data_IF_937429356997
#
_entry.id   IF_937429356997
#
_cell.length_a   1.000
_cell.length_b   1.000
_cell.length_c   1.000
_cell.angle_alpha   90.00
_cell.angle_beta   90.00
_cell.angle_gamma   90.00
#
_symmetry.space_group_name_H-M   'P 1'
#
loop_
_entity.id
_entity.type
_entity.pdbx_description
1 polymer ?
#
# COMPACT_ATOMS: atom_id res chain seq x y z
N UNK A 1 4.58 24.69 -7.91
CA UNK A 1 4.40 23.23 -6.91
C UNK A 1 3.43 23.05 -6.50
N UNK A 2 2.78 21.70 -5.76
CA UNK A 2 2.08 21.75 -5.26
C UNK A 2 2.26 22.01 -3.84
N UNK A 3 1.80 22.74 -3.04
CA UNK A 3 2.34 23.38 -1.12
C UNK A 3 2.50 22.22 -0.76
N UNK A 4 1.37 21.27 -0.95
CA UNK A 4 1.58 20.10 0.32
C UNK A 4 3.00 19.60 0.19
N UNK A 5 3.57 19.59 -0.60
CA UNK A 5 5.13 18.71 -1.17
C UNK A 5 6.12 19.49 -0.17
N UNK A 6 5.66 20.88 0.24
CA UNK A 6 7.17 21.94 0.84
C UNK A 6 6.88 21.07 2.25
N UNK A 7 6.64 20.04 2.66
CA UNK A 7 7.15 20.10 3.85
C UNK A 7 6.62 18.18 4.49
N UNK A 8 7.20 17.55 5.13
CA UNK A 8 7.02 16.14 5.53
C UNK A 8 5.25 15.82 6.04
N UNK A 9 4.65 16.93 6.68
CA UNK A 9 2.71 16.74 6.83
C UNK A 9 2.46 16.51 5.91
N UNK A 10 2.79 17.71 4.94
CA UNK A 10 1.91 17.82 3.58
C UNK A 10 2.10 17.00 2.84
N UNK A 11 3.21 16.10 2.54
CA UNK A 11 3.53 15.32 1.49
C UNK A 11 2.56 14.01 2.12
N UNK A 12 2.84 13.96 3.39
CA UNK A 12 2.27 13.00 4.28
C UNK A 12 0.31 12.94 3.87
N UNK A 13 0.03 13.88 3.91
CA UNK A 13 -1.13 14.86 3.66
C UNK A 13 -1.66 13.92 2.21
N UNK A 14 -0.80 14.38 1.42
CA UNK A 14 -1.37 14.45 -0.17
C UNK A 14 -1.56 12.60 -0.52
N UNK A 15 -0.38 11.50 0.12
CA UNK A 15 -0.04 10.52 0.20
C UNK A 15 -1.59 10.09 0.94
N UNK A 16 -2.25 10.35 1.76
CA UNK A 16 -3.46 10.03 2.98
C UNK A 16 -4.34 10.22 2.05
N UNK A 17 -4.53 11.23 1.54
CA UNK A 17 -5.69 11.51 0.35
C UNK A 17 -5.57 10.75 -0.54
N UNK A 18 -4.59 10.40 -1.44
CA UNK A 18 -4.38 9.61 -2.59
C UNK A 18 -4.55 7.83 -2.27
N UNK A 19 -3.98 7.50 -1.08
CA UNK A 19 -4.30 6.23 -0.96
C UNK A 19 -5.05 5.71 0.09
N UNK A 20 -5.47 5.80 0.87
CA UNK A 20 -6.18 6.04 2.47
C UNK A 20 -7.58 6.30 1.76
N UNK A 21 -8.03 7.63 1.36
CA UNK A 21 -9.20 8.08 0.91
C UNK A 21 -10.12 7.80 0.17
N UNK A 22 -9.29 7.13 -1.19
CA UNK A 22 -9.73 7.25 -2.43
C UNK A 22 -10.45 5.46 -2.33
N UNK A 23 -9.35 4.66 -1.28
CA UNK A 23 -10.11 3.10 -0.88
C UNK A 23 -11.03 3.34 -0.17
N UNK A 24 -11.48 4.44 0.59
CA UNK A 24 -13.00 4.30 1.61
C UNK A 24 -14.17 4.74 0.87
N UNK A 25 -13.98 6.40 -0.09
CA UNK A 25 -14.70 6.96 -0.93
C UNK A 25 -14.96 5.38 -2.29
N UNK A 26 -14.47 5.09 -2.92
CA UNK A 26 -14.62 4.29 -3.88
C UNK A 26 -14.62 2.58 -3.59
N UNK A 27 -15.51 2.20 -2.30
CA UNK A 27 -14.86 0.67 -1.79
C UNK A 27 -15.76 -0.47 -2.67
N UNK A 28 -14.84 -0.87 -3.09
CA UNK A 28 -15.02 -1.79 -4.00
C UNK A 28 -15.12 -1.33 -5.89
N UNK A 29 -14.79 -0.53 -6.10
CA UNK A 29 -14.65 0.23 -7.27
C UNK A 29 -13.15 0.38 -7.97
N UNK A 30 -13.36 0.29 -9.58
CA UNK A 30 -11.40 0.37 -9.66
C UNK A 30 -11.14 1.52 -9.49
N UNK A 31 -11.96 2.69 -9.06
CA UNK A 31 -10.93 4.11 -8.55
C UNK A 31 -11.02 4.15 -7.09
N UNK A 32 -10.89 3.18 -6.79
CA UNK A 32 -10.61 3.16 -5.50
C UNK A 32 -8.72 2.46 -5.29
N UNK A 33 -8.73 2.10 -6.58
CA UNK A 33 -7.32 1.50 -6.83
C UNK A 33 -6.27 2.78 -7.52
N UNK A 34 -7.28 3.75 -8.64
CA UNK A 34 -6.36 4.54 -9.78
C UNK A 34 -5.42 5.64 -9.43
N UNK A 35 -5.28 5.79 -8.19
CA UNK A 35 -3.90 6.88 -7.39
C UNK A 35 -2.96 6.26 -7.21
N UNK A 36 -3.20 4.54 -6.98
CA UNK A 36 -2.41 3.91 -6.35
C UNK A 36 -0.41 4.53 -7.07
N UNK A 37 -0.65 4.31 -8.53
CA UNK A 37 0.94 4.61 -8.69
C UNK A 37 1.70 5.84 -8.66
N UNK A 38 0.49 6.92 -8.62
CA UNK A 38 0.68 8.04 -7.78
C UNK A 38 0.88 8.27 -6.53
N UNK A 39 0.52 7.84 -5.56
CA UNK A 39 0.66 7.84 -4.83
C UNK A 39 2.26 6.84 -3.92
N UNK A 40 2.19 5.78 -4.54
CA UNK A 40 4.10 4.85 -4.84
C UNK A 40 4.68 6.02 -5.09
N UNK A 41 4.34 6.61 -6.49
CA UNK A 41 5.98 7.74 -6.96
C UNK A 41 6.20 8.39 -5.90
N UNK A 42 4.75 9.23 -5.14
CA UNK A 42 5.14 10.11 -3.97
C UNK A 42 5.93 10.00 -3.20
N UNK A 43 4.98 8.07 -1.98
CA UNK A 43 5.80 7.94 -1.16
C UNK A 43 7.48 7.56 -1.52
N UNK A 44 8.11 6.85 -2.66
CA UNK A 44 9.09 6.96 -2.78
C UNK A 44 9.86 8.20 -3.34
N UNK A 45 9.79 8.82 -3.50
CA UNK A 45 9.95 10.60 -3.52
C UNK A 45 10.05 11.32 -2.16
N UNK A 46 9.68 10.70 -1.16
CA UNK A 46 9.42 11.33 0.45
C UNK A 46 10.26 10.49 1.04
N UNK A 47 10.68 9.28 0.84
CA UNK A 47 11.60 8.45 1.75
C UNK A 47 12.68 8.68 1.29
N UNK A 48 12.78 9.12 -0.17
CA UNK A 48 14.36 8.97 -0.54
C UNK A 48 15.05 10.05 -0.18
N UNK A 49 14.07 11.35 0.13
CA UNK A 49 14.29 12.40 0.55
C UNK A 49 14.01 12.48 2.34
N UNK A 50 14.19 11.50 3.02
CA UNK A 50 14.06 11.33 4.68
C UNK A 50 13.04 12.16 5.14
N UNK A 51 11.79 12.56 4.15
CA UNK A 51 10.79 13.10 5.01
C UNK A 51 9.28 11.96 5.78
N UNK A 52 9.65 11.39 5.59
CA UNK A 52 9.32 10.04 6.74
C UNK A 52 10.20 10.26 8.13
N UNK A 53 10.79 10.30 8.12
CA UNK A 53 11.78 10.76 9.27
C UNK A 53 11.41 11.94 10.05
N UNK A 54 11.02 12.55 9.26
CA UNK A 54 10.55 14.54 9.82
C UNK A 54 8.82 14.18 10.42
N UNK A 55 8.27 13.33 10.12
CA UNK A 55 7.06 13.34 11.19
C UNK A 55 7.40 12.31 12.16
N UNK A 56 6.62 12.23 13.41
CA UNK A 56 6.27 11.70 14.82
C UNK A 56 6.18 10.22 13.78
N UNK A 57 6.70 9.24 15.17
CA UNK A 57 6.70 7.71 14.48
C UNK A 57 5.44 7.08 14.17
N UNK A 58 4.61 7.06 14.87
CA UNK A 58 3.81 6.73 14.85
C UNK A 58 2.71 6.72 13.54
N UNK A 59 3.09 8.03 12.67
CA UNK A 59 2.25 7.95 11.34
C UNK A 59 3.62 7.78 9.97
N UNK A 60 4.76 7.26 10.21
CA UNK A 60 5.28 6.88 9.33
C UNK A 60 4.67 5.70 8.57
N UNK A 61 4.50 5.18 9.36
CA UNK A 61 3.59 3.63 8.53
C UNK A 61 2.89 4.37 7.40
N UNK A 62 2.45 5.28 7.54
CA UNK A 62 1.27 5.76 5.96
C UNK A 62 2.28 6.13 5.09
N UNK A 63 3.54 6.48 5.13
CA UNK A 63 4.16 6.74 4.41
C UNK A 63 4.45 5.66 3.71
N UNK A 64 4.13 4.20 4.04
CA UNK A 64 4.86 2.57 3.32
C UNK A 64 3.71 1.90 2.99
N UNK A 65 2.42 2.64 3.59
CA UNK A 65 1.08 1.80 2.87
C UNK A 65 1.10 1.87 0.99
N UNK A 66 1.84 2.93 0.60
CA UNK A 66 1.32 2.63 -0.78
C UNK A 66 2.47 1.44 -0.95
N UNK A 67 3.07 1.28 -0.42
CA UNK A 67 4.70 0.53 -0.60
C UNK A 67 3.60 -0.99 -1.10
N UNK A 68 2.68 -1.21 0.00
CA UNK A 68 2.06 -2.19 0.55
C UNK A 68 1.07 -2.62 -0.52
N UNK A 69 0.27 -1.69 -1.33
CA UNK A 69 -0.61 -1.80 -1.85
C UNK A 69 0.16 -1.86 -3.29
N UNK A 70 1.56 -1.81 -3.84
CA UNK A 70 1.28 -2.30 -4.92
C UNK A 70 1.81 -3.92 -5.47
N UNK A 71 1.20 -3.64 -6.75
CA UNK A 71 1.46 -5.47 -6.97
C UNK A 71 2.74 -5.71 -7.53
N UNK A 72 3.96 -5.50 -7.24
CA UNK A 72 4.98 -5.61 -7.25
C UNK A 72 5.88 -6.29 -5.82
N UNK A 73 6.91 -7.38 -6.26
CA UNK A 73 7.73 -8.03 -4.97
C UNK A 73 9.01 -7.23 -4.74
N UNK A 74 9.51 -6.83 -5.72
CA UNK A 74 10.24 -5.83 -5.48
C UNK A 74 10.32 -4.24 -4.86
N UNK A 75 8.92 -4.02 -4.74
CA UNK A 75 8.29 -2.93 -3.93
C UNK A 75 8.11 -3.18 -2.74
N UNK A 76 7.80 -4.44 -2.40
CA UNK A 76 7.49 -5.13 -1.11
C UNK A 76 8.35 -5.38 -0.19
N UNK A 77 10.10 -5.86 -1.28
CA UNK A 77 11.43 -5.99 -0.67
C UNK A 77 11.25 -4.68 0.47
N UNK A 78 11.06 -3.55 -0.44
CA UNK A 78 11.71 -2.17 0.53
C UNK A 78 10.96 -1.63 1.16
N UNK A 79 9.43 -2.20 1.14
CA UNK A 79 8.53 -2.34 2.24
C UNK A 79 8.58 -2.75 3.49
N UNK A 80 9.28 -3.90 3.03
CA UNK A 80 9.95 -4.69 4.58
C UNK A 80 10.60 -4.35 5.24
N UNK A 81 11.89 -3.98 4.20
CA UNK A 81 13.40 -3.63 5.09
C UNK A 81 12.98 -1.79 5.49
N UNK A 82 11.72 -0.93 5.16
CA UNK A 82 11.21 0.09 5.95
C UNK A 82 10.55 -0.14 7.32
N UNK A 83 9.78 -1.44 7.09
CA UNK A 83 8.94 -1.65 8.61
C UNK A 83 9.77 -2.60 9.69
N UNK A 84 11.05 -2.69 9.25
CA UNK A 84 12.01 -3.52 10.15
C UNK A 84 13.19 -2.37 10.55
N UNK A 85 13.24 -1.12 10.00
CA UNK A 85 14.11 0.41 10.77
C UNK A 85 12.94 0.45 11.51
N UNK A 86 11.19 0.50 10.85
CA UNK A 86 10.36 1.13 11.67
C UNK A 86 10.33 0.66 13.34
N UNK A 87 9.91 -0.67 13.75
CA UNK A 87 10.14 -1.80 14.57
C UNK A 87 9.15 -1.62 14.70
N UNK A 88 7.86 -1.45 14.47
CA UNK A 88 6.42 -1.68 14.44
C UNK A 88 6.22 -3.20 14.04
N UNK A 89 6.22 -4.09 15.04
CA UNK A 89 6.03 -5.82 14.59
C UNK A 89 5.19 -6.19 14.20
N UNK A 90 3.61 -5.43 14.26
CA UNK A 90 2.59 -5.82 13.30
C UNK A 90 2.37 -5.31 12.04
N UNK A 91 3.35 -4.20 12.01
CA UNK A 91 3.80 -4.03 10.56
C UNK A 91 3.90 -4.66 9.46
N UNK A 92 5.37 -5.63 10.29
CA UNK A 92 6.13 -6.28 9.62
C UNK A 92 5.39 -7.74 9.13
N UNK A 93 4.33 -7.91 9.79
CA UNK A 93 3.49 -9.58 10.15
C UNK A 93 2.47 -9.04 8.96
N UNK A 94 2.17 -8.22 8.92
CA UNK A 94 1.10 -7.35 7.98
C UNK A 94 1.52 -7.74 6.29
N UNK A 95 2.89 -7.30 6.42
CA UNK A 95 3.90 -6.84 5.36
C UNK A 95 4.24 -8.62 4.50
N UNK A 96 4.82 -8.94 5.15
CA UNK A 96 5.02 -10.53 5.02
C UNK A 96 3.78 -11.20 4.76
N UNK A 97 2.62 -11.08 5.15
CA UNK A 97 1.51 -11.57 4.78
C UNK A 97 0.87 -11.09 2.85
N UNK A 98 1.29 -9.89 2.47
CA UNK A 98 1.39 -9.24 1.80
C UNK A 98 1.99 -10.01 0.42
N UNK A 99 3.38 -10.18 1.47
CA UNK A 99 4.14 -10.53 -0.17
C UNK A 99 3.65 -12.07 -0.26
N UNK A 100 3.29 -12.69 0.60
CA UNK A 100 3.04 -14.27 0.19
C UNK A 100 1.89 -14.11 -0.65
N UNK A 101 0.81 -13.05 -0.39
CA UNK A 101 -0.63 -13.22 -1.26
C UNK A 101 0.56 -13.16 -2.71
N UNK A 102 0.92 -12.19 -3.25
CA UNK A 102 2.26 -12.07 -4.33
C UNK A 102 2.88 -12.75 -4.72
N UNK A 103 3.81 -13.70 -3.99
CA UNK A 103 4.45 -14.65 -4.30
C UNK A 103 3.58 -16.12 -4.70
N UNK A 104 2.39 -15.95 -4.08
CA UNK A 104 1.15 -17.18 -4.59
C UNK A 104 -0.10 -16.68 -5.88
N UNK A 105 -0.40 -15.57 -6.30
CA UNK A 105 -0.70 -15.05 -7.13
C UNK A 105 -0.42 -13.86 -8.39
N UNK A 106 0.89 -13.42 -7.82
CA UNK A 106 1.74 -12.42 -8.70
C UNK A 106 0.51 -10.86 -8.47
N UNK A 107 -0.31 -11.13 -7.75
CA UNK A 107 -1.64 -9.74 -8.03
C UNK A 107 -2.42 -9.99 -6.58
N UNK A 108 -3.18 -8.76 -5.93
CA UNK A 108 -4.21 -9.07 -4.64
C UNK A 108 -5.79 -9.72 -5.70
N UNK A 109 -6.23 -11.12 -5.70
CA UNK A 109 -7.23 -11.45 -6.01
C UNK A 109 -8.24 -10.68 -5.44
N UNK A 110 -8.38 -10.02 -4.19
CA UNK A 110 -9.71 -9.23 -4.03
C UNK A 110 -9.74 -7.72 -5.19
N UNK A 111 -9.09 -7.40 -5.55
CA UNK A 111 -9.01 -6.75 -6.91
C UNK A 111 -9.93 -7.01 -7.82
N UNK A 112 -9.71 -8.10 -8.42
CA UNK A 112 -10.19 -8.26 -9.70
C UNK A 112 -11.31 -7.87 -9.86
N UNK A 113 -12.54 -8.21 -9.17
CA UNK A 113 -13.79 -7.91 -9.82
C UNK A 113 -14.05 -6.16 -9.80
N UNK A 114 -13.49 -5.48 -8.85
CA UNK A 114 -13.22 -4.06 -9.23
C UNK A 114 -12.40 -3.78 -10.23
N UNK A 115 -11.88 -4.14 -10.71
CA UNK A 115 -10.67 -3.88 -11.71
C UNK A 115 -11.20 -4.92 -13.08
N UNK A 116 -12.00 -5.24 -13.11
CA UNK A 116 -12.56 -6.50 -14.47
C UNK A 116 -11.66 -7.80 -14.93
N UNK A 117 -10.61 -8.02 -13.96
CA UNK A 117 -10.33 -9.22 -14.35
C UNK A 117 -10.91 -10.34 -13.98
N UNK A 118 -10.77 -11.80 -14.82
CA UNK A 118 -10.75 -12.96 -14.20
C UNK A 118 -10.32 -13.32 -12.86
N UNK A 119 -10.70 -14.06 -12.13
CA UNK A 119 -10.51 -15.09 -11.51
C UNK A 119 -10.32 -16.22 -11.70
N UNK A 120 -9.17 -16.97 -11.09
CA UNK A 120 -8.90 -18.65 -11.02
C UNK A 120 -9.96 -18.76 -9.68
N UNK A 121 -10.32 -20.33 -9.94
CA UNK A 121 -11.27 -20.92 -9.01
C UNK A 121 -10.32 -21.11 -7.90
N UNK A 122 -8.83 -20.98 -7.83
CA UNK A 122 -7.96 -20.98 -6.49
C UNK A 122 -8.16 -19.48 -6.23
N UNK A 123 -7.92 -18.61 -7.09
CA UNK A 123 -8.24 -16.60 -6.21
C UNK A 123 -9.52 -16.79 -5.69
N UNK A 124 -10.62 -17.18 -6.31
CA UNK A 124 -12.27 -17.50 -5.48
C UNK A 124 -12.03 -18.21 -4.55
N UNK A 125 -11.36 -19.08 -4.13
CA UNK A 125 -11.67 -19.86 -3.04
C UNK A 125 -10.63 -19.65 -1.56
N UNK A 126 -9.95 -18.50 -2.37
CA UNK A 126 -9.09 -17.85 -0.98
C UNK A 126 -9.57 -16.77 -0.89
N UNK A 127 -10.26 -15.95 -2.17
CA UNK A 127 -11.42 -14.38 -1.27
C UNK A 127 -12.25 -15.25 -0.29
N UNK A 128 -12.73 -16.41 -0.37
CA UNK A 128 -13.71 -16.91 0.68
C UNK A 128 -13.25 -17.57 1.64
N UNK A 129 -11.57 -17.33 1.89
CA UNK A 129 -11.37 -17.90 3.29
C UNK A 129 -11.24 -17.29 4.29
N UNK A 130 -10.42 -17.63 5.69
CA UNK A 130 -10.15 -16.88 6.41
C UNK A 130 -8.46 -16.10 6.32
N UNK A 131 -8.06 -16.69 5.27
CA UNK A 131 -6.70 -16.61 5.03
C UNK A 131 -6.63 -15.33 3.91
N UNK A 132 -8.08 -14.72 3.18
CA UNK A 132 -8.65 -14.04 2.19
C UNK A 132 -8.57 -12.48 3.29
N UNK A 133 -9.23 -12.59 4.59
CA UNK A 133 -9.97 -11.31 5.24
C UNK A 133 -9.60 -10.47 5.07
N UNK A 134 -7.54 -9.68 4.57
CA UNK A 134 -7.46 -8.29 4.79
C UNK A 134 -8.00 -7.45 3.74
#
# INVERSE_FOLDING_TARGET
MCRWRATPDGRLAEIIVLDQFSRQIYRGEARAFASDPMALALAQEAVAGGHDLGVAHERRMFFYLPYMHSESLVVHEECLRLHEALGIKEGIEYELAHQDVLRRFGRYPRRNAALGRTSTSVELAYCASDEGKW
#
